data_IF_325528862352
#
_entry.id   IF_325528862352
#
_cell.length_a   1.000
_cell.length_b   1.000
_cell.length_c   1.000
_cell.angle_alpha   90.00
_cell.angle_beta   90.00
_cell.angle_gamma   90.00
#
_symmetry.space_group_name_H-M   'P 1'
#
loop_
_entity.id
_entity.type
_entity.pdbx_description
1 polymer ?
#
# COMPACT_ATOMS: atom_id res chain seq x y z
N UNK A 1 -10.06 4.52 6.34
CA UNK A 1 -8.95 3.10 7.18
C UNK A 1 -7.88 3.85 6.74
N UNK A 2 -7.08 3.10 7.95
CA UNK A 2 -5.85 3.49 8.14
C UNK A 2 -5.07 2.12 7.49
N UNK A 3 -3.80 2.70 6.70
CA UNK A 3 -2.63 1.74 6.15
C UNK A 3 -1.65 2.09 6.90
N UNK A 4 -0.85 0.53 6.84
CA UNK A 4 0.79 1.01 7.09
C UNK A 4 1.51 0.11 6.39
N UNK A 5 3.09 0.38 6.30
CA UNK A 5 3.68 -0.62 5.47
C UNK A 5 5.12 -0.56 6.16
N UNK A 6 5.35 -2.11 6.51
CA UNK A 6 6.92 -2.46 6.74
C UNK A 6 7.47 -3.13 6.26
N UNK A 7 8.69 -2.11 5.97
CA UNK A 7 9.82 -2.61 5.00
C UNK A 7 10.63 -3.82 5.83
N UNK A 8 11.39 -4.60 5.21
CA UNK A 8 12.10 -5.72 6.13
C UNK A 8 13.36 -5.77 5.19
N UNK A 9 14.39 -5.63 5.83
CA UNK A 9 15.71 -5.66 5.16
C UNK A 9 16.61 -4.97 5.47
N UNK A 10 17.97 -5.64 5.73
CA UNK A 10 19.13 -5.31 6.56
C UNK A 10 19.87 -3.99 5.45
N UNK A 11 19.48 -4.31 4.04
CA UNK A 11 19.65 -3.29 3.23
C UNK A 11 19.14 -2.17 3.11
N UNK A 12 17.57 -1.87 3.79
CA UNK A 12 17.42 -0.56 3.97
C UNK A 12 17.72 0.15 4.81
N UNK A 13 18.44 -0.27 6.03
CA UNK A 13 19.37 0.77 6.93
C UNK A 13 20.43 0.65 6.92
N UNK A 14 21.35 -0.21 6.14
CA UNK A 14 22.73 -0.03 6.11
C UNK A 14 23.34 0.13 4.23
N UNK A 15 24.44 0.80 4.02
CA UNK A 15 24.93 1.51 2.81
C UNK A 15 25.77 0.44 2.24
N UNK A 16 25.66 -0.59 2.58
CA UNK A 16 26.84 -2.24 2.26
C UNK A 16 26.29 -2.52 1.17
N UNK A 17 25.34 -2.22 0.73
CA UNK A 17 25.05 -3.36 -0.34
C UNK A 17 25.05 -2.88 -1.75
N UNK A 18 24.91 -1.79 -1.98
CA UNK A 18 25.06 -1.04 -3.06
C UNK A 18 23.39 -0.88 -3.30
N UNK A 19 22.47 -0.85 -2.57
CA UNK A 19 21.49 -0.81 -2.65
C UNK A 19 21.11 0.57 -2.01
N UNK A 20 20.51 1.61 -3.24
CA UNK A 20 20.43 2.96 -2.67
C UNK A 20 18.91 2.88 -1.83
N UNK A 21 19.03 3.70 -0.44
CA UNK A 21 17.86 3.31 0.26
C UNK A 21 16.71 3.77 0.15
N UNK A 22 16.45 4.52 -1.20
CA UNK A 22 15.28 5.00 -1.48
C UNK A 22 14.87 3.98 -2.64
N UNK A 23 15.49 2.65 -2.77
CA UNK A 23 15.12 1.88 -3.76
C UNK A 23 13.17 1.75 -3.92
N UNK A 24 12.91 1.63 -2.56
CA UNK A 24 11.19 1.72 -2.37
C UNK A 24 11.01 2.81 -2.41
N UNK A 25 11.15 3.66 -3.22
CA UNK A 25 10.27 4.89 -3.34
C UNK A 25 9.33 5.06 -4.33
N UNK A 26 9.61 4.48 -4.98
CA UNK A 26 8.53 3.87 -6.21
C UNK A 26 7.60 3.24 -5.79
N UNK A 27 7.48 1.86 -5.37
CA UNK A 27 7.09 1.23 -4.41
C UNK A 27 5.42 1.51 -3.30
N UNK A 28 6.45 3.02 -2.53
CA UNK A 28 5.77 3.24 -1.58
C UNK A 28 5.04 4.68 -2.32
N UNK A 29 5.39 5.17 -3.46
CA UNK A 29 4.55 6.37 -3.71
C UNK A 29 3.35 5.96 -4.90
N UNK A 30 3.40 4.45 -5.47
CA UNK A 30 2.26 3.79 -5.88
C UNK A 30 1.21 3.71 -5.06
N UNK A 31 2.06 2.80 -3.78
CA UNK A 31 0.80 1.97 -2.89
C UNK A 31 0.37 3.39 -2.01
N UNK A 32 0.78 4.19 -1.67
CA UNK A 32 0.10 5.64 -1.30
C UNK A 32 -1.17 6.19 -2.16
N UNK A 33 -0.47 6.27 -3.52
CA UNK A 33 -1.71 6.36 -4.40
C UNK A 33 -2.64 5.73 -4.23
N UNK A 34 -2.72 4.36 -4.94
CA UNK A 34 -4.09 3.15 -4.86
C UNK A 34 -4.76 3.32 -3.80
N UNK A 35 -3.94 3.32 -2.57
CA UNK A 35 -4.87 3.93 -1.31
C UNK A 35 -5.21 4.67 -0.69
N UNK A 36 -5.23 5.70 -1.29
CA UNK A 36 -5.55 6.89 -1.24
C UNK A 36 -6.95 7.12 -1.94
N UNK A 37 -6.61 6.25 -3.09
CA UNK A 37 -7.70 6.43 -4.27
C UNK A 37 -8.86 5.22 -3.38
N UNK A 38 -8.64 4.46 -2.83
CA UNK A 38 -9.47 3.39 -1.80
C UNK A 38 -9.96 3.91 -0.03
N UNK A 39 -9.50 5.71 -0.35
CA UNK A 39 -9.97 5.71 0.99
C UNK A 39 -9.66 5.29 2.26
N UNK A 40 -8.19 4.33 1.99
CA UNK A 40 -7.16 4.38 3.04
C UNK A 40 -6.10 5.64 3.28
N UNK A 41 -5.56 5.61 3.98
CA UNK A 41 -4.73 6.88 4.42
C UNK A 41 -3.38 5.84 5.05
N UNK A 42 -2.49 6.03 3.50
CA UNK A 42 -1.09 5.55 4.45
C UNK A 42 -0.26 6.14 5.83
N UNK A 43 -0.22 6.35 6.88
CA UNK A 43 -0.25 7.22 7.65
C UNK A 43 1.10 6.64 8.75
N UNK A 44 1.96 5.02 7.93
CA UNK A 44 3.01 5.10 8.96
C UNK A 44 3.96 4.02 7.65
N UNK A 45 4.90 4.82 7.67
CA UNK A 45 6.15 3.42 6.91
C UNK A 45 7.26 3.11 7.93
N UNK A 46 7.42 1.98 8.31
CA UNK A 46 8.81 1.93 9.37
C UNK A 46 9.36 0.51 8.23
N UNK A 47 10.69 0.97 8.54
CA UNK A 47 11.80 0.30 8.04
C UNK A 47 12.39 -0.74 8.51
N UNK A 48 12.80 -2.46 9.07
CA UNK A 48 13.20 -3.01 9.77
C UNK A 48 14.35 -3.99 9.64
N UNK A 49 15.36 -4.44 10.42
CA UNK A 49 16.30 -5.35 9.61
C UNK A 49 15.33 -6.48 9.63
N UNK A 50 16.50 -7.69 9.69
CA UNK A 50 16.19 -9.15 9.06
C UNK A 50 16.17 -9.47 10.59
N UNK A 51 16.33 -9.58 11.43
CA UNK A 51 16.49 -9.60 12.71
C UNK A 51 15.35 -10.31 13.44
N UNK A 52 15.33 -11.47 13.97
CA UNK A 52 14.22 -12.15 14.45
C UNK A 52 13.71 -11.78 15.52
N UNK A 53 12.44 -11.45 14.99
CA UNK A 53 11.81 -11.02 16.54
C UNK A 53 11.35 -9.52 16.33
N UNK A 54 11.62 -8.31 14.98
CA UNK A 54 11.53 -7.01 14.59
C UNK A 54 9.94 -7.11 13.95
N UNK A 55 9.88 -8.28 13.26
CA UNK A 55 8.33 -8.04 12.28
C UNK A 55 7.21 -8.17 13.57
N UNK A 56 7.36 -9.31 14.22
CA UNK A 56 6.01 -9.56 15.43
C UNK A 56 5.49 -8.91 16.24
N UNK A 57 6.68 -7.70 16.91
CA UNK A 57 5.89 -6.41 17.73
C UNK A 57 5.16 -5.26 17.25
N UNK A 58 5.60 -5.35 15.68
CA UNK A 58 5.06 -4.70 14.81
C UNK A 58 4.18 -4.83 13.93
N UNK A 59 3.57 -5.75 14.12
CA UNK A 59 2.13 -6.62 13.30
C UNK A 59 1.47 -6.54 14.42
N UNK A 60 1.82 -6.73 16.02
CA UNK A 60 0.63 -6.73 17.13
C UNK A 60 0.86 -5.48 17.72
N UNK A 61 1.61 -4.37 16.69
CA UNK A 61 0.99 -2.99 17.38
C UNK A 61 -0.07 -2.40 16.86
N UNK A 62 0.10 -2.86 15.44
CA UNK A 62 -0.76 -1.70 14.32
C UNK A 62 -1.79 -2.89 14.67
N UNK A 63 -2.35 -4.35 15.38
CA UNK A 63 -3.25 -4.59 15.79
C UNK A 63 -4.04 -3.95 16.93
N UNK A 64 -3.49 -3.35 17.92
CA UNK A 64 -3.78 -2.96 18.78
C UNK A 64 -4.31 -1.54 18.91
N UNK A 65 -3.60 -0.97 17.77
CA UNK A 65 -4.11 1.06 17.19
C UNK A 65 -5.42 0.58 16.17
N UNK A 66 -5.65 -0.76 16.17
CA UNK A 66 -6.60 -1.04 15.24
C UNK A 66 -6.22 -0.52 13.72
N UNK A 67 -5.33 -0.98 13.28
CA UNK A 67 -4.51 -0.14 11.51
C UNK A 67 -5.74 -1.65 10.96
N UNK A 68 -6.22 -0.82 9.79
CA UNK A 68 -7.52 -1.74 8.98
C UNK A 68 -6.26 -2.91 7.99
N UNK A 69 -5.23 -2.25 7.37
CA UNK A 69 -4.05 -2.98 6.44
C UNK A 69 -2.74 -2.48 6.92
N UNK A 70 -2.12 -3.67 6.86
CA UNK A 70 -0.80 -3.67 7.03
C UNK A 70 -0.18 -4.20 6.07
N UNK A 71 0.93 -3.91 5.41
CA UNK A 71 1.26 -4.49 4.38
C UNK A 71 2.99 -4.39 4.42
N UNK A 72 3.68 -5.35 4.61
CA UNK A 72 4.79 -6.27 4.89
C UNK A 72 5.66 -6.10 3.22
N UNK A 73 6.81 -5.76 3.35
CA UNK A 73 7.60 -6.36 2.08
C UNK A 73 8.76 -6.05 2.72
N UNK A 74 9.56 -7.33 1.71
CA UNK A 74 10.75 -8.31 2.10
C UNK A 74 10.69 -9.44 2.52
N UNK A 75 11.91 -9.92 3.03
CA UNK A 75 11.87 -11.00 3.87
C UNK A 75 11.74 -12.36 3.59
N UNK A 76 10.61 -12.52 2.13
CA UNK A 76 10.21 -13.32 1.95
C UNK A 76 10.99 -14.59 0.55
N UNK A 77 12.40 -14.57 0.44
CA UNK A 77 13.32 -15.17 0.03
C UNK A 77 13.26 -16.34 0.32
N UNK A 78 14.80 -17.33 -0.70
CA UNK A 78 15.24 -18.77 0.12
C UNK A 78 16.07 -18.99 1.29
N UNK A 79 16.56 -17.82 1.63
CA UNK A 79 17.68 -17.69 2.45
C UNK A 79 17.13 -17.46 4.08
N UNK A 80 18.32 -17.36 4.83
CA UNK A 80 18.07 -17.83 6.11
C UNK A 80 17.71 -16.76 7.23
N UNK A 81 18.18 -15.60 6.74
CA UNK A 81 17.66 -14.29 6.77
C UNK A 81 16.36 -14.00 6.36
N UNK A 82 15.46 -14.45 5.56
CA UNK A 82 14.17 -14.34 4.78
C UNK A 82 13.66 -15.29 6.19
N UNK A 83 13.09 -14.40 6.82
CA UNK A 83 12.45 -14.91 8.16
C UNK A 83 10.96 -14.39 8.54
N UNK A 84 10.53 -13.44 7.50
CA UNK A 84 8.95 -13.09 7.54
C UNK A 84 7.88 -14.42 7.36
N UNK A 85 8.21 -15.10 7.07
CA UNK A 85 7.64 -16.37 7.22
C UNK A 85 6.95 -17.13 8.48
N UNK A 86 8.19 -17.16 8.61
CA UNK A 86 8.80 -17.58 10.42
C UNK A 86 7.89 -17.01 11.20
N UNK A 87 8.05 -15.44 11.15
CA UNK A 87 7.34 -14.49 12.31
C UNK A 87 6.19 -14.41 11.76
N UNK A 88 4.86 -14.79 10.79
CA UNK A 88 4.15 -14.47 10.28
C UNK A 88 3.53 -15.63 11.45
N UNK A 89 4.60 -17.04 11.14
CA UNK A 89 3.78 -18.04 11.73
C UNK A 89 3.34 -18.17 13.19
N UNK A 90 4.79 -17.49 13.69
CA UNK A 90 4.34 -17.15 15.44
C UNK A 90 2.85 -15.78 15.68
N UNK A 91 3.02 -15.16 14.70
CA UNK A 91 1.85 -14.23 15.00
C UNK A 91 0.29 -14.58 14.81
N UNK A 92 0.42 -15.48 13.92
CA UNK A 92 -0.88 -16.54 13.76
C UNK A 92 -0.99 -17.50 14.50
N UNK A 93 -0.24 -18.04 15.53
CA UNK A 93 0.02 -19.08 16.52
C UNK A 93 -0.05 -20.13 16.06
N UNK A 94 0.53 -20.18 14.83
CA UNK A 94 0.43 -22.01 14.03
C UNK A 94 1.93 -22.27 13.75
N UNK A 95 2.27 -23.60 13.97
CA UNK A 95 3.12 -24.63 13.15
C UNK A 95 4.03 -23.52 12.70
N UNK A 96 5.12 -24.40 12.61
CA UNK A 96 6.09 -24.01 11.30
C UNK A 96 5.63 -23.84 10.07
N UNK A 97 6.01 -22.53 8.84
CA UNK A 97 5.50 -22.72 7.83
C UNK A 97 5.82 -24.14 7.16
N UNK A 98 4.72 -24.63 5.92
CA UNK A 98 5.04 -25.64 5.06
C UNK A 98 4.56 -25.73 3.72
N UNK A 99 5.22 -26.67 2.98
CA UNK A 99 4.45 -26.70 1.46
C UNK A 99 3.30 -26.34 1.56
N UNK A 100 2.59 -25.45 0.55
CA UNK A 100 1.39 -25.32 0.08
C UNK A 100 0.77 -25.73 -0.81
N UNK A 101 -0.02 -26.25 -1.70
CA UNK A 101 0.27 -26.61 -3.12
C UNK A 101 -0.37 -25.88 -3.97
N UNK A 102 -0.65 -24.42 -3.90
CA UNK A 102 -0.73 -23.80 -4.80
C UNK A 102 0.82 -22.56 -4.59
N UNK A 103 0.95 -22.06 -3.74
CA UNK A 103 2.45 -21.57 -3.71
C UNK A 103 3.43 -22.43 -4.38
N UNK A 104 3.45 -23.79 -4.13
CA UNK A 104 4.77 -24.62 -4.92
C UNK A 104 4.38 -24.96 -6.18
N UNK A 105 3.11 -25.13 -6.73
CA UNK A 105 2.72 -25.34 -8.18
C UNK A 105 3.43 -23.60 -8.87
N UNK A 106 3.06 -22.49 -8.24
CA UNK A 106 3.48 -21.07 -8.69
C UNK A 106 5.02 -21.06 -8.93
N UNK A 107 5.34 -21.40 -7.48
CA UNK A 107 7.33 -21.67 -7.25
C UNK A 107 7.64 -22.70 -8.65
N UNK A 108 7.31 -23.93 -8.89
CA UNK A 108 7.85 -24.68 -9.60
C UNK A 108 7.36 -24.34 -11.15
N UNK A 109 6.41 -23.57 -11.58
CA UNK A 109 5.40 -22.71 -12.35
C UNK A 109 7.01 -21.71 -13.06
N UNK A 110 7.36 -20.79 -11.78
CA UNK A 110 8.58 -20.01 -12.02
C UNK A 110 9.74 -19.96 -12.65
N UNK A 111 9.70 -21.28 -11.95
CA UNK A 111 11.33 -21.57 -12.47
C UNK A 111 11.23 -22.52 -14.24
N UNK A 112 9.96 -22.72 -14.53
CA UNK A 112 9.50 -23.56 -15.48
C UNK A 112 9.83 -22.24 -16.73
N UNK A 113 8.95 -21.17 -16.82
CA UNK A 113 8.54 -19.62 -16.75
C UNK A 113 10.06 -19.48 -17.71
N UNK A 114 11.47 -19.34 -16.59
CA UNK A 114 12.24 -18.63 -16.82
C UNK A 114 13.69 -19.39 -17.46
N UNK A 115 13.13 -20.85 -17.98
CA UNK A 115 14.08 -21.43 -18.27
C UNK A 115 15.63 -22.20 -17.39
N UNK A 116 14.85 -22.12 -16.25
CA UNK A 116 16.17 -22.57 -15.02
C UNK A 116 15.24 -24.05 -14.94
N UNK A 117 16.18 -24.97 -14.66
CA UNK A 117 15.67 -26.24 -14.04
C UNK A 117 15.47 -25.61 -12.66
N UNK A 118 14.20 -26.71 -11.82
CA UNK A 118 13.75 -26.87 -10.66
C UNK A 118 14.56 -27.38 -9.53
N UNK A 119 15.43 -27.00 -8.41
CA UNK A 119 16.47 -27.44 -8.25
C UNK A 119 15.79 -29.22 -7.33
N UNK A 120 16.39 -29.62 -6.76
CA UNK A 120 16.22 -31.09 -5.76
C UNK A 120 15.46 -30.29 -5.13
N UNK A 121 14.64 -31.97 -4.91
CA UNK A 121 13.67 -31.81 -3.63
C UNK A 121 14.27 -31.57 -2.23
N UNK A 122 13.22 -30.78 -0.98
CA UNK A 122 13.92 -30.52 -0.09
C UNK A 122 15.29 -29.61 -0.02
N UNK A 123 15.63 -28.88 -1.09
CA UNK A 123 16.30 -28.00 -1.09
C UNK A 123 15.85 -26.53 -0.35
N UNK A 124 16.42 -25.54 -0.22
CA UNK A 124 16.06 -24.24 0.21
C UNK A 124 14.59 -23.57 -0.25
N UNK A 125 15.24 -23.20 -1.79
CA UNK A 125 14.25 -22.93 -2.46
C UNK A 125 12.91 -23.23 -2.21
N UNK A 126 12.26 -24.32 -1.93
CA UNK A 126 11.11 -25.14 -1.62
C UNK A 126 10.30 -23.71 -0.22
N UNK A 127 11.36 -23.01 0.34
CA UNK A 127 10.88 -21.84 1.21
C UNK A 127 10.14 -21.34 0.71
N UNK A 128 10.38 -21.00 -0.25
CA UNK A 128 9.58 -19.60 -0.88
C UNK A 128 8.23 -20.07 -1.39
N UNK A 129 7.81 -21.07 -1.32
CA UNK A 129 7.10 -22.35 -1.19
C UNK A 129 5.48 -22.48 -0.22
N UNK A 130 6.38 -22.34 0.97
CA UNK A 130 5.94 -22.72 2.42
C UNK A 130 5.31 -21.47 2.73
N UNK A 131 3.93 -21.84 3.22
CA UNK A 131 3.36 -21.15 4.08
C UNK A 131 2.65 -21.55 5.73
N UNK A 132 2.25 -20.44 6.60
CA UNK A 132 1.83 -20.88 7.68
C UNK A 132 0.38 -21.50 7.75
N UNK A 133 -0.07 -22.71 8.27
CA UNK A 133 -1.51 -23.02 8.33
C UNK A 133 -2.40 -21.71 8.92
N UNK A 134 -3.27 -21.30 8.16
CA UNK A 134 -4.45 -20.62 8.43
C UNK A 134 -3.60 -18.82 7.15
N UNK A 135 -2.61 -19.31 6.80
CA UNK A 135 -2.44 -18.21 6.22
C UNK A 135 -2.66 -18.72 4.65
N UNK A 136 -3.49 -17.45 4.08
CA UNK A 136 -3.63 -17.64 2.20
C UNK A 136 -2.23 -17.51 1.53
N UNK A 137 -2.08 -18.37 0.87
CA UNK A 137 -0.55 -17.42 -0.53
C UNK A 137 -0.99 -16.60 -1.23
N UNK A 138 -0.34 -15.75 -1.74
CA UNK A 138 -0.51 -14.97 -2.64
C UNK A 138 0.48 -15.25 -4.02
N UNK A 139 0.00 -15.06 -5.17
CA UNK A 139 0.68 -15.34 -6.20
C UNK A 139 1.58 -14.12 -6.36
N UNK A 140 2.85 -14.64 -7.50
CA UNK A 140 3.44 -13.59 -7.51
C UNK A 140 3.93 -13.95 -8.96
N UNK A 141 2.93 -13.21 -9.93
CA UNK A 141 3.03 -13.24 -11.03
C UNK A 141 4.88 -12.93 -11.90
N UNK A 142 5.85 -12.04 -10.93
CA UNK A 142 6.75 -11.75 -11.82
C UNK A 142 7.80 -11.88 -10.71
N UNK A 143 7.73 -12.98 -9.81
CA UNK A 143 8.72 -13.59 -9.03
C UNK A 143 8.76 -15.09 -8.56
N UNK A 144 9.50 -15.36 -7.89
CA UNK A 144 9.15 -16.85 -7.53
C UNK A 144 8.89 -17.34 -6.19
N UNK A 145 8.63 -16.57 -5.03
CA UNK A 145 8.87 -16.16 -3.67
C UNK A 145 6.87 -15.65 -3.59
N UNK A 146 6.57 -16.91 -2.95
CA UNK A 146 4.62 -16.66 -2.72
C UNK A 146 4.41 -15.64 -1.94
N UNK A 147 3.90 -14.62 -1.94
CA UNK A 147 3.21 -13.59 -0.76
C UNK A 147 2.46 -14.65 0.33
N UNK A 148 2.01 -13.49 1.02
CA UNK A 148 0.81 -14.04 2.17
C UNK A 148 -0.40 -13.19 2.48
N UNK A 149 -1.72 -13.57 2.57
CA UNK A 149 -2.36 -13.12 3.05
C UNK A 149 -3.29 -13.70 4.56
N UNK A 150 -3.32 -12.72 5.94
CA UNK A 150 -4.10 -12.76 6.69
C UNK A 150 -4.62 -11.44 7.37
N UNK A 151 -5.32 -12.54 8.67
CA UNK A 151 -6.10 -11.05 9.38
C UNK A 151 -5.55 -11.68 11.05
N UNK A 152 -4.97 -10.38 11.28
CA UNK A 152 -4.90 -10.38 13.04
C UNK A 152 -5.67 -9.51 14.03
N UNK A 153 -6.40 -10.08 14.44
CA UNK A 153 -7.47 -10.15 15.39
C UNK A 153 -8.62 -9.75 14.46
N UNK A 154 -9.64 -9.17 14.37
CA UNK A 154 -11.03 -9.02 13.81
C UNK A 154 -11.03 -7.66 12.70
N UNK A 155 -10.28 -6.84 12.74
CA UNK A 155 -10.18 -5.38 12.10
C UNK A 155 -8.33 -5.98 10.94
N UNK A 156 -7.45 -5.98 11.23
CA UNK A 156 -5.79 -5.91 10.72
C UNK A 156 -6.29 -7.24 9.60
N UNK A 157 -6.23 -6.41 8.46
CA UNK A 157 -5.34 -7.11 7.18
C UNK A 157 -3.88 -6.99 7.11
N UNK A 158 -3.61 -8.25 7.11
CA UNK A 158 -1.69 -8.41 6.71
C UNK A 158 -1.55 -8.93 5.32
N UNK A 159 -0.71 -8.40 4.40
CA UNK A 159 -0.39 -8.65 3.58
C UNK A 159 1.18 -8.88 2.85
N UNK A 160 1.62 -10.37 2.62
CA UNK A 160 3.39 -9.81 2.78
C UNK A 160 4.01 -9.79 1.41
N UNK A 161 4.39 -8.87 0.89
CA UNK A 161 5.20 -8.78 -0.20
C UNK A 161 6.72 -9.27 -0.55
N UNK A 162 7.18 -9.37 -1.48
CA UNK A 162 8.36 -9.63 -1.79
C UNK A 162 9.10 -8.20 -1.33
N UNK A 163 10.88 -8.14 -1.31
CA UNK A 163 11.28 -7.11 -1.25
C UNK A 163 11.79 -6.33 -2.28
N UNK A 164 11.23 -7.01 -3.57
CA UNK A 164 11.89 -6.39 -4.75
C UNK A 164 10.75 -5.80 -5.90
N UNK A 165 11.13 -4.78 -5.67
CA UNK A 165 10.10 -3.50 -6.57
C UNK A 165 9.34 -4.52 -7.81
N UNK A 166 10.08 -4.71 -8.33
CA UNK A 166 9.79 -5.61 -9.92
C UNK A 166 8.95 -6.61 -9.38
N UNK A 167 9.17 -7.33 -8.60
CA UNK A 167 7.60 -8.27 -8.18
C UNK A 167 6.88 -7.64 -7.07
N UNK A 168 6.64 -6.67 -6.38
CA UNK A 168 6.25 -6.08 -5.55
C UNK A 168 5.08 -5.42 -5.73
N UNK A 169 5.02 -4.97 -6.93
CA UNK A 169 4.27 -4.02 -7.75
C UNK A 169 3.51 -4.64 -8.35
N UNK A 170 3.94 -5.77 -9.19
CA UNK A 170 2.78 -6.81 -10.31
C UNK A 170 2.05 -7.48 -9.02
N UNK A 171 2.73 -7.80 -8.28
CA UNK A 171 1.73 -8.51 -6.90
C UNK A 171 0.48 -7.40 -6.14
N UNK A 172 0.94 -6.52 -6.03
CA UNK A 172 0.02 -5.10 -5.51
C UNK A 172 -1.23 -5.27 -6.33
N UNK A 173 -0.75 -5.00 -7.42
CA UNK A 173 -1.52 -4.42 -8.51
C UNK A 173 -2.81 -5.75 -8.95
N UNK A 174 -2.26 -6.88 -9.33
CA UNK A 174 -3.33 -8.04 -9.22
C UNK A 174 -3.24 -8.57 -8.43
N UNK A 175 -3.07 -9.29 -7.69
CA UNK A 175 -3.43 -9.74 -6.27
C UNK A 175 -4.18 -8.99 -5.20
N UNK A 176 -3.26 -7.98 -4.82
CA UNK A 176 -4.08 -7.43 -3.52
C UNK A 176 -4.92 -6.53 -3.46
N UNK A 177 -4.34 -5.32 -4.56
CA UNK A 177 -5.90 -4.50 -4.89
C UNK A 177 -6.67 -4.96 -4.86
N UNK A 178 -7.23 -6.11 -5.90
CA UNK A 178 -8.31 -6.69 -6.38
C UNK A 178 -8.94 -7.13 -4.77
N UNK A 179 -8.54 -7.64 -4.26
CA UNK A 179 -8.46 -8.58 -3.23
C UNK A 179 -9.41 -7.00 -2.05
N UNK A 180 -8.40 -5.82 -1.83
CA UNK A 180 -8.50 -4.88 -1.57
C UNK A 180 -10.18 -4.38 -1.60
N UNK A 181 -10.13 -4.25 -2.98
CA UNK A 181 -11.27 -3.61 -3.72
C UNK A 181 -13.20 -4.51 -3.13
N UNK A 182 -12.83 -5.95 -3.03
CA UNK A 182 -13.74 -7.06 -3.02
C UNK A 182 -14.40 -6.57 -1.48
N UNK A 183 -13.38 -6.06 -0.51
CA UNK A 183 -14.14 -5.95 0.87
C UNK A 183 -14.26 -4.30 0.90
N UNK A 184 -13.47 -3.46 -0.10
CA UNK A 184 -13.92 -1.99 -0.29
C UNK A 184 -14.82 -1.63 -1.12
N UNK A 185 -15.91 -1.99 -0.51
CA UNK A 185 -17.17 -1.02 -1.34
C UNK A 185 -16.74 -0.15 -0.86
N UNK A 186 -16.14 1.27 -1.31
CA UNK A 186 -16.66 2.71 -1.35
C UNK A 186 -17.92 2.51 -0.70
N UNK A 187 -18.75 2.70 -0.17
CA UNK A 187 -20.72 3.20 0.56
C UNK A 187 -21.10 2.65 -0.90
N UNK A 188 -22.04 1.82 -0.63
CA UNK A 188 -22.56 2.38 -2.29
C UNK A 188 -22.90 3.04 -3.24
N UNK A 189 -22.32 3.49 -4.10
CA UNK A 189 -22.43 5.00 -4.50
C UNK A 189 -21.54 5.65 -3.56
N UNK A 190 -20.01 6.12 -3.88
CA UNK A 190 -19.12 6.88 -3.12
C UNK A 190 -18.47 7.23 -4.42
N UNK A 191 -17.72 8.43 -4.80
CA UNK A 191 -17.18 9.50 -5.55
C UNK A 191 -15.96 9.66 -5.46
N UNK A 192 -14.92 10.11 -5.87
CA UNK A 192 -13.64 10.86 -5.70
C UNK A 192 -13.83 11.94 -6.82
N UNK A 193 -13.29 13.22 -6.06
CA UNK A 193 -13.01 13.84 -7.26
C UNK A 193 -11.78 14.40 -6.86
N UNK A 194 -10.82 15.15 -8.24
CA UNK A 194 -9.66 15.83 -7.71
C UNK A 194 -9.21 17.15 -8.33
N UNK A 195 -8.94 17.88 -7.63
CA UNK A 195 -8.45 19.18 -8.33
C UNK A 195 -7.18 19.67 -8.21
N UNK A 196 -6.81 20.35 -9.44
CA UNK A 196 -5.56 20.32 -9.00
C UNK A 196 -5.55 22.37 -9.15
N UNK A 197 -4.86 22.63 -8.26
CA UNK A 197 -4.79 24.13 -7.77
C UNK A 197 -3.42 24.51 -7.86
N UNK A 198 -3.14 25.91 -8.22
CA UNK A 198 -2.06 26.31 -8.91
C UNK A 198 -1.91 27.62 -8.70
N UNK A 199 -0.65 28.42 -8.22
CA UNK A 199 -0.57 29.50 -8.05
C UNK A 199 -0.78 29.84 -6.37
N UNK A 200 -0.69 29.29 -5.50
CA UNK A 200 -1.33 29.16 -4.41
C UNK A 200 -0.60 28.49 -3.26
N UNK A 201 -0.13 28.80 -1.98
CA UNK A 201 0.31 28.23 -1.21
C UNK A 201 -0.71 27.45 -0.37
N UNK A 202 0.28 26.18 0.50
CA UNK A 202 -1.09 25.44 1.55
C UNK A 202 -1.62 26.37 2.49
N UNK A 203 -0.75 27.40 2.82
CA UNK A 203 -1.51 28.34 4.40
C UNK A 203 -2.40 29.21 3.53
N UNK A 204 -2.51 29.52 2.18
CA UNK A 204 -3.99 30.37 1.62
C UNK A 204 -4.98 29.34 1.50
N UNK A 205 -4.58 27.86 0.92
CA UNK A 205 -5.64 27.14 0.39
C UNK A 205 -6.48 26.02 2.22
N UNK A 206 -6.15 26.10 2.61
CA UNK A 206 -5.89 25.23 3.84
C UNK A 206 -7.03 25.90 4.22
N UNK A 207 -7.20 26.71 5.03
CA UNK A 207 -8.66 27.36 5.64
C UNK A 207 -10.22 27.91 4.66
N UNK A 208 -9.78 27.52 3.39
CA UNK A 208 -10.55 27.69 2.73
C UNK A 208 -11.30 26.37 2.55
N UNK A 209 -10.48 25.58 2.06
CA UNK A 209 -10.73 23.80 2.04
C UNK A 209 -11.38 23.12 3.34
N UNK A 210 -10.76 23.62 4.60
CA UNK A 210 -11.50 23.19 5.75
C UNK A 210 -12.83 23.87 5.90
N UNK A 211 -13.46 24.78 5.61
CA UNK A 211 -14.40 25.78 5.73
C UNK A 211 -15.57 25.26 4.74
N UNK A 212 -15.00 24.60 3.59
CA UNK A 212 -15.95 23.85 2.76
C UNK A 212 -15.87 22.50 3.24
N UNK A 213 -15.35 21.87 3.43
CA UNK A 213 -15.56 20.55 4.45
C UNK A 213 -16.41 20.84 5.86
N UNK A 214 -16.42 21.59 6.61
CA UNK A 214 -16.63 21.86 7.50
C UNK A 214 -18.51 21.84 7.45
N UNK A 215 -19.14 22.45 6.09
CA UNK A 215 -19.81 22.66 5.89
C UNK A 215 -20.65 21.70 5.16
N UNK A 216 -20.48 20.82 5.08
CA UNK A 216 -20.60 19.66 4.28
C UNK A 216 -19.87 18.06 4.76
N UNK A 217 -21.40 18.00 5.69
CA UNK A 217 -21.21 16.45 6.18
C UNK A 217 -21.35 15.43 5.56
N UNK A 218 -20.62 14.45 4.66
CA UNK A 218 -20.70 13.23 3.64
C UNK A 218 -19.44 13.83 2.99
N UNK A 219 -18.69 15.40 2.90
CA UNK A 219 -17.84 15.23 2.17
C UNK A 219 -16.54 15.24 2.94
N UNK A 220 -15.28 14.25 2.71
CA UNK A 220 -14.19 13.98 3.19
C UNK A 220 -13.36 15.24 1.81
N UNK A 221 -12.57 15.84 2.34
CA UNK A 221 -11.95 17.18 1.34
C UNK A 221 -10.17 17.04 2.24
N UNK A 222 -9.41 16.26 1.39
CA UNK A 222 -8.00 16.48 1.62
C UNK A 222 -6.85 17.27 0.80
N UNK A 223 -5.85 17.67 1.50
CA UNK A 223 -4.88 18.49 0.41
C UNK A 223 -3.87 17.88 0.58
N UNK A 224 -3.25 17.56 -0.96
CA UNK A 224 -1.92 17.13 -1.06
C UNK A 224 -1.09 18.02 -1.94
N UNK A 225 0.37 18.51 -1.87
CA UNK A 225 1.35 18.56 -2.82
C UNK A 225 0.99 17.88 -4.60
N UNK A 226 0.56 18.15 -5.56
CA UNK A 226 0.87 17.56 -6.54
C UNK A 226 2.21 17.92 -7.50
N UNK A 227 2.74 18.72 -6.87
CA UNK A 227 4.16 18.91 -7.57
C UNK A 227 4.47 20.27 -7.01
N UNK A 228 6.14 19.58 -6.87
CA UNK A 228 6.79 21.06 -5.90
C UNK A 228 7.67 21.09 -7.04
N UNK A 229 7.71 21.33 -8.51
CA UNK A 229 8.37 22.14 -9.57
C UNK A 229 8.10 23.02 -10.50
N UNK A 230 6.25 23.36 -10.34
CA UNK A 230 5.76 23.85 -10.83
C UNK A 230 5.92 25.62 -10.63
N UNK A 231 6.75 25.82 -10.61
CA UNK A 231 7.37 27.46 -9.92
C UNK A 231 7.16 27.27 -8.05
N UNK A 232 7.37 29.18 -7.55
CA UNK A 232 6.98 29.75 -6.62
C UNK A 232 6.19 28.76 -5.72
N UNK A 233 5.27 28.69 -5.98
CA UNK A 233 4.27 27.41 -4.96
C UNK A 233 3.76 26.15 -5.09
N UNK A 234 4.31 25.75 -6.60
CA UNK A 234 4.24 24.67 -6.95
C UNK A 234 2.94 24.27 -7.38
N UNK A 235 2.47 22.71 -7.31
CA UNK A 235 0.95 22.62 -7.42
C UNK A 235 -0.06 21.80 -6.24
N UNK A 236 -1.21 21.96 -6.04
CA UNK A 236 -1.78 21.17 -4.57
C UNK A 236 -2.89 20.72 -5.23
N UNK A 237 -3.10 19.00 -5.02
CA UNK A 237 -4.30 18.70 -5.29
C UNK A 237 -5.21 18.61 -3.95
N UNK A 238 -6.05 19.18 -3.88
CA UNK A 238 -7.25 18.39 -2.87
C UNK A 238 -8.48 17.90 -4.52
N UNK A 239 -8.59 17.07 -2.57
CA UNK A 239 -9.20 15.18 -3.24
C UNK A 239 -10.62 15.50 -2.71
N UNK A 240 -11.73 15.37 -3.14
CA UNK A 240 -12.81 15.35 -2.33
C UNK A 240 -13.33 13.61 -2.38
N UNK A 241 -14.18 13.50 -1.20
CA UNK A 241 -14.49 12.09 -1.28
C UNK A 241 -15.67 11.53 -0.58
N UNK A 242 -17.18 11.31 -1.34
CA UNK A 242 -18.31 11.30 -0.65
C UNK A 242 -19.04 10.94 -1.96
N UNK A 243 -20.38 11.12 -1.24
CA UNK A 243 -21.65 10.43 -2.29
C UNK A 243 -21.45 10.67 -3.73
N UNK A 244 -22.11 10.14 -4.33
CA UNK A 244 -21.56 10.96 -6.17
C UNK A 244 -22.35 12.15 -6.09
N UNK A 245 -23.49 12.74 -5.90
CA UNK A 245 -24.35 13.64 -6.38
C UNK A 245 -23.52 15.00 -5.65
N UNK A 246 -23.43 14.30 -3.97
CA UNK A 246 -23.11 15.17 -3.08
C UNK A 246 -21.47 15.77 -3.90
N UNK A 247 -20.76 15.06 -4.34
CA UNK A 247 -19.02 15.46 -4.72
C UNK A 247 -19.69 16.07 -6.32
N UNK A 248 -20.21 15.60 -7.27
CA UNK A 248 -20.61 16.01 -8.15
C UNK A 248 -21.46 17.47 -7.80
N UNK A 249 -22.26 17.69 -6.36
CA UNK A 249 -22.09 19.12 -5.91
C UNK A 249 -21.23 19.88 -5.81
N UNK A 250 -19.96 19.45 -4.92
CA UNK A 250 -19.34 19.64 -3.74
C UNK A 250 -18.31 20.47 -5.29
N UNK A 251 -17.89 19.80 -6.17
CA UNK A 251 -17.20 19.96 -6.78
C UNK A 251 -17.21 21.92 -7.65
N UNK A 252 -18.27 22.33 -8.39
CA UNK A 252 -18.28 23.31 -8.70
C UNK A 252 -18.47 24.31 -7.41
N UNK A 253 -19.01 24.02 -6.55
CA UNK A 253 -18.85 25.28 -5.45
C UNK A 253 -17.54 24.96 -4.97
N UNK A 254 -16.23 24.81 -4.69
CA UNK A 254 -15.33 24.29 -4.36
C UNK A 254 -14.33 25.26 -5.93
N UNK A 255 -14.63 24.93 -6.42
CA UNK A 255 -14.35 25.90 -7.72
C UNK A 255 -14.23 27.50 -7.03
N UNK A 256 -15.87 27.66 -6.83
CA UNK A 256 -16.21 29.02 -6.95
C UNK A 256 -15.16 29.51 -5.68
N UNK A 257 -15.38 28.77 -4.26
CA UNK A 257 -14.94 29.57 -3.65
C UNK A 257 -13.46 29.56 -3.77
N UNK A 258 -13.03 28.87 -4.70
CA UNK A 258 -11.16 29.01 -4.88
C UNK A 258 -10.81 30.24 -5.63
N UNK A 259 -12.05 30.16 -6.46
CA UNK A 259 -12.06 31.53 -7.44
C UNK A 259 -11.84 33.28 -6.92
N UNK A 260 -12.62 32.93 -5.58
CA UNK A 260 -12.43 34.16 -5.27
C UNK A 260 -11.00 34.97 -4.18
N UNK A 261 -10.33 33.45 -4.12
CA UNK A 261 -8.76 34.10 -3.62
C UNK A 261 -7.69 34.17 -4.63
N UNK A 262 -7.38 35.41 -4.72
CA UNK A 262 -6.62 36.06 -5.75
C UNK A 262 -5.16 35.74 -5.64
N UNK A 263 -4.92 35.08 -7.18
CA UNK A 263 -3.61 34.74 -7.71
C UNK A 263 -4.03 33.05 -8.11
N UNK A 264 -5.02 32.58 -7.49
CA UNK A 264 -5.45 30.81 -8.10
C UNK A 264 -5.14 30.88 -10.12
N UNK A 265 -4.87 29.57 -10.23
CA UNK A 265 -5.37 28.93 -11.00
C UNK A 265 -5.94 28.03 -11.14
N UNK A 266 -7.19 27.64 -11.25
CA UNK A 266 -7.88 26.09 -10.87
C UNK A 266 -7.82 25.31 -12.23
N UNK A 267 -7.21 24.47 -12.05
CA UNK A 267 -7.54 23.13 -12.87
C UNK A 267 -8.04 21.23 -12.74
N UNK A 268 -9.15 21.52 -13.16
CA UNK A 268 -10.44 20.25 -12.75
C UNK A 268 -9.63 19.59 -13.73
N UNK A 269 -9.81 18.21 -12.62
CA UNK A 269 -9.55 17.10 -13.04
C UNK A 269 -10.40 16.47 -12.83
N UNK A 270 -11.18 16.15 -13.15
CA UNK A 270 -12.48 14.81 -13.36
C UNK A 270 -11.84 13.39 -13.36
N UNK A 271 -11.20 12.92 -12.10
CA UNK A 271 -10.80 11.62 -12.18
C UNK A 271 -12.06 10.78 -11.50
N UNK A 272 -13.36 10.44 -12.63
CA UNK A 272 -14.07 9.41 -11.77
C UNK A 272 -13.12 7.97 -11.99
N UNK A 273 -13.61 7.57 -10.69
CA UNK A 273 -12.63 6.22 -9.93
C UNK A 273 -14.23 5.21 -10.90
N UNK A 274 -13.83 4.41 -11.21
CA UNK A 274 -14.55 3.00 -11.62
C UNK A 274 -15.40 2.71 -10.37
#
# INVERSE_FOLDING_TARGET
>A
MRAEVILVGDELLEDAHGVQPDYMRELLQEMGADLSDRGYALGRVTSVGDMPGELSPLLFDAAARNVDLVVVVGGLGPTHDDRVRDEVAMVVGMGPPRPHPDAMRWLVASYQERDIPVPEEGGPWERMGHVPQGVEPVHNPAGMAAGMAFRLGPNTRVRCLPGVTFEALPMWREEVLPDLDRDWAPAPGSRKAVLVVRGVSEGVLGPVVEEFAATRPGIRARINLADAQGGRFGSIRVTLTGEPDGVEMAVPELVTMLSHVQGIAVEVQEVTSP
#
